data_IF_389898289821
#
_entry.id   IF_389898289821
#
_cell.length_a   1.000
_cell.length_b   1.000
_cell.length_c   1.000
_cell.angle_alpha   90.00
_cell.angle_beta   90.00
_cell.angle_gamma   90.00
#
_symmetry.space_group_name_H-M   'P 1'
#
loop_
_entity.id
_entity.type
_entity.pdbx_description
1 polymer ?
#
# COMPACT_ATOMS: atom_id res chain seq x y z
N UNK A 1 4.08 -14.62 1.92
CA UNK A 1 3.86 -14.11 0.12
C UNK A 1 3.69 -12.88 -0.01
N UNK A 2 3.33 -12.76 1.23
CA UNK A 2 2.81 -10.94 1.75
C UNK A 2 4.61 -9.95 1.52
N UNK A 3 5.09 -10.49 2.58
CA UNK A 3 6.71 -9.95 2.82
C UNK A 3 7.55 -10.06 1.09
N UNK A 4 7.61 -11.22 0.34
CA UNK A 4 7.80 -10.89 -0.87
C UNK A 4 7.39 -10.19 -1.64
N UNK A 5 6.16 -9.49 -1.32
CA UNK A 5 5.73 -8.35 -2.00
C UNK A 5 6.30 -6.71 -1.93
N UNK A 6 6.61 -6.92 -0.48
CA UNK A 6 7.74 -5.74 -0.16
C UNK A 6 8.76 -5.77 -0.40
N UNK A 7 9.99 -7.21 -0.06
CA UNK A 7 10.91 -7.72 -1.11
C UNK A 7 11.13 -7.13 -2.68
N UNK A 8 9.79 -7.57 -3.55
CA UNK A 8 10.00 -7.30 -5.22
C UNK A 8 9.78 -5.27 -5.10
N UNK A 9 9.25 -4.99 -4.11
CA UNK A 9 9.01 -3.30 -4.75
C UNK A 9 10.23 -2.61 -3.84
N UNK A 10 11.00 -3.00 -2.62
CA UNK A 10 12.28 -2.61 -2.14
C UNK A 10 13.42 -2.70 -3.73
N UNK A 11 13.29 -3.55 -4.53
CA UNK A 11 14.00 -3.84 -5.81
C UNK A 11 13.85 -2.99 -7.41
N UNK A 12 12.23 -2.70 -6.80
CA UNK A 12 11.54 -2.09 -8.39
C UNK A 12 12.05 -0.93 -8.95
N UNK A 13 12.41 -0.45 -9.38
CA UNK A 13 13.53 0.42 -10.30
C UNK A 13 12.46 1.59 -11.10
N UNK A 14 11.16 1.79 -10.75
CA UNK A 14 10.05 1.99 -11.65
C UNK A 14 9.12 2.51 -10.45
N UNK A 15 8.06 3.61 -10.89
CA UNK A 15 7.18 3.62 -10.08
C UNK A 15 5.95 3.25 -10.23
N UNK A 16 5.26 1.95 -9.09
CA UNK A 16 4.12 1.60 -9.39
C UNK A 16 3.12 1.94 -9.58
N UNK A 17 2.52 1.08 -10.36
CA UNK A 17 0.99 1.66 -11.14
C UNK A 17 0.09 1.86 -10.36
N UNK A 18 -1.01 2.07 -10.48
CA UNK A 18 -2.50 2.20 -9.85
C UNK A 18 -2.85 0.45 -9.17
N UNK A 19 -2.39 -0.83 -10.17
CA UNK A 19 -2.86 -2.05 -9.55
C UNK A 19 -1.27 -2.37 -8.77
N UNK A 20 -0.31 -2.23 -9.08
CA UNK A 20 0.83 -2.45 -8.25
C UNK A 20 0.34 -1.77 -6.43
N UNK A 21 0.05 -0.97 -6.52
CA UNK A 21 -0.36 0.17 -5.59
C UNK A 21 -1.58 -0.39 -4.73
N UNK A 22 -2.41 -1.18 -5.34
CA UNK A 22 -3.12 -2.12 -4.71
C UNK A 22 -2.57 -2.83 -4.00
N UNK A 23 -2.12 -3.71 -4.91
CA UNK A 23 -1.22 -4.99 -4.32
C UNK A 23 -0.41 -4.87 -3.12
N UNK A 24 0.31 -3.84 -3.08
CA UNK A 24 1.15 -2.98 -1.82
C UNK A 24 0.34 -3.02 -0.68
N UNK A 25 -0.80 -1.98 -0.98
CA UNK A 25 -1.42 -1.93 0.26
C UNK A 25 -2.33 -3.24 0.95
N UNK A 26 -2.65 -3.71 0.27
CA UNK A 26 -2.98 -5.15 0.66
C UNK A 26 -1.74 -6.29 1.42
N UNK A 27 -0.86 -6.29 0.84
CA UNK A 27 0.28 -6.72 0.97
C UNK A 27 0.34 -6.05 2.72
N UNK A 28 0.78 -4.48 2.68
CA UNK A 28 0.90 -4.10 4.19
C UNK A 28 -0.31 -4.39 5.00
N UNK A 29 -1.35 -4.08 4.39
CA UNK A 29 -2.47 -4.66 5.48
C UNK A 29 -2.38 -6.11 6.39
N UNK A 30 -2.20 -7.36 5.58
CA UNK A 30 -1.90 -8.70 5.83
C UNK A 30 -0.45 -8.65 6.63
N UNK A 31 0.44 -7.94 6.65
CA UNK A 31 1.68 -7.75 7.20
C UNK A 31 1.49 -7.43 8.40
N UNK A 32 0.76 -6.08 8.54
CA UNK A 32 0.51 -5.30 9.99
C UNK A 32 1.77 -5.29 11.47
N UNK A 33 2.63 -5.11 10.02
CA UNK A 33 4.19 -4.87 11.34
C UNK A 33 4.84 -3.13 10.51
N UNK A 34 5.97 -3.07 11.90
CA UNK A 34 6.08 -1.70 11.53
C UNK A 34 6.80 -1.54 10.13
N UNK A 35 7.67 -2.43 9.24
CA UNK A 35 7.93 -2.44 7.73
C UNK A 35 6.65 -1.66 7.01
N UNK A 36 5.70 -2.54 6.83
CA UNK A 36 4.36 -2.46 6.51
C UNK A 36 3.98 -1.58 6.64
N UNK A 37 3.62 -0.60 7.74
CA UNK A 37 2.97 0.67 8.30
C UNK A 37 3.85 1.35 7.91
N UNK A 38 5.29 1.81 7.81
CA UNK A 38 6.17 2.82 7.59
C UNK A 38 5.75 2.74 5.60
N UNK A 39 5.96 1.32 5.17
CA UNK A 39 5.92 1.42 3.71
C UNK A 39 4.50 1.80 2.86
N UNK A 40 3.84 1.55 3.74
CA UNK A 40 2.34 1.95 2.93
C UNK A 40 1.48 3.04 3.12
N UNK A 41 2.12 3.92 4.77
CA UNK A 41 2.28 5.32 4.44
C UNK A 41 3.17 6.15 3.41
N UNK A 42 3.94 5.83 3.44
CA UNK A 42 4.45 6.36 2.39
C UNK A 42 4.52 6.91 0.99
N UNK A 43 3.88 5.26 0.52
CA UNK A 43 3.24 5.01 -0.27
C UNK A 43 1.78 5.56 -0.88
N UNK A 44 1.03 5.49 0.28
CA UNK A 44 0.03 6.98 0.61
C UNK A 44 -0.22 8.62 0.33
N UNK A 45 0.78 8.62 0.49
CA UNK A 45 0.93 9.97 0.76
C UNK A 45 1.87 10.78 -0.48
N UNK A 46 2.49 9.57 -1.36
CA UNK A 46 2.51 9.78 -2.70
C UNK A 46 1.85 9.19 -3.46
N UNK A 47 0.52 8.78 -3.22
CA UNK A 47 -0.26 8.54 -4.07
C UNK A 47 -0.35 9.25 -5.14
N UNK A 48 -0.78 9.39 -6.48
CA UNK A 48 -1.37 10.38 -7.54
C UNK A 48 -2.89 10.69 -7.42
N UNK A 49 -2.99 11.62 -7.54
CA UNK A 49 -4.90 12.05 -7.08
C UNK A 49 -5.82 11.11 -8.45
N UNK A 50 -4.98 10.71 -9.36
CA UNK A 50 -6.03 10.17 -10.17
C UNK A 50 -6.32 8.75 -9.90
N UNK A 51 -5.44 8.65 -9.04
CA UNK A 51 -5.74 7.02 -8.54
C UNK A 51 -6.38 6.72 -7.15
N UNK A 52 -6.65 8.10 -6.44
CA UNK A 52 -7.30 8.50 -5.63
C UNK A 52 -8.70 8.14 -5.53
N UNK A 53 -8.80 8.16 -7.14
CA UNK A 53 -10.00 8.78 -7.57
C UNK A 53 -10.57 7.20 -7.98
N UNK A 54 -10.07 6.10 -7.83
CA UNK A 54 -10.73 4.80 -8.22
C UNK A 54 -10.51 4.18 -6.88
N UNK A 55 -11.77 3.47 -6.95
CA UNK A 55 -12.48 2.75 -6.03
C UNK A 55 -11.10 1.57 -5.33
N UNK A 56 -10.59 0.87 -6.12
CA UNK A 56 -10.03 -0.23 -5.82
C UNK A 56 -8.67 -0.03 -5.21
N UNK A 57 -7.94 0.74 -5.15
CA UNK A 57 -7.16 1.72 -4.32
C UNK A 57 -7.21 2.31 -3.20
N UNK A 58 -8.36 3.39 -3.27
CA UNK A 58 -8.32 3.76 -2.31
C UNK A 58 -9.14 2.67 -0.94
N UNK A 59 -9.87 1.78 -1.79
CA UNK A 59 -10.38 0.83 -1.01
C UNK A 59 -9.44 -0.16 0.06
N UNK A 60 -8.24 -0.71 -0.93
CA UNK A 60 -7.35 -0.97 -0.44
C UNK A 60 -6.45 0.00 0.33
N UNK A 61 -6.46 1.05 0.38
CA UNK A 61 -5.48 2.14 1.23
C UNK A 61 -6.34 1.94 2.67
N UNK A 62 -7.46 1.85 2.57
CA UNK A 62 -8.55 2.33 3.49
C UNK A 62 -8.22 1.27 4.10
N UNK A 63 -8.18 -0.14 3.52
CA UNK A 63 -8.66 -1.29 4.24
C UNK A 63 -6.92 -1.93 5.40
N UNK A 64 -6.01 -1.36 4.92
CA UNK A 64 -4.39 -1.38 5.49
C UNK A 64 -4.33 -0.25 6.32
N UNK A 65 -4.96 0.73 6.38
CA UNK A 65 -5.47 2.01 7.80
C UNK A 65 -6.36 1.28 8.65
N UNK A 66 -7.23 0.50 8.19
CA UNK A 66 -8.11 -0.31 9.11
C UNK A 66 -7.05 -1.40 9.93
N UNK A 67 -6.33 -2.07 9.19
CA UNK A 67 -5.50 -2.80 9.93
C UNK A 67 -4.55 -2.56 10.49
N UNK A 68 -4.00 -1.22 10.28
CA UNK A 68 -3.05 -0.38 11.19
C UNK A 68 -3.58 -0.07 12.65
N UNK A 69 -4.84 0.31 12.51
CA UNK A 69 -5.81 1.13 13.79
C UNK A 69 -4.93 2.44 13.13
N UNK A 70 -5.39 3.23 12.27
CA UNK A 70 -4.96 4.35 12.40
C UNK A 70 -6.23 4.77 11.08
N UNK A 71 -7.18 4.92 11.88
CA UNK A 71 -8.89 5.52 10.76
C UNK A 71 -9.44 6.47 12.42
N UNK A 72 -8.83 7.89 11.69
CA UNK A 72 -9.82 8.80 12.54
C UNK A 72 -11.05 8.97 11.29
#
# INVERSE_FOLDING_TARGET
MAEKVLDLFDEMKIEPDQFTLSVLFNACAVLNNNRAMKIGKELLAKMPENYRNKNITSTSAINMLMKFGDVE
#
